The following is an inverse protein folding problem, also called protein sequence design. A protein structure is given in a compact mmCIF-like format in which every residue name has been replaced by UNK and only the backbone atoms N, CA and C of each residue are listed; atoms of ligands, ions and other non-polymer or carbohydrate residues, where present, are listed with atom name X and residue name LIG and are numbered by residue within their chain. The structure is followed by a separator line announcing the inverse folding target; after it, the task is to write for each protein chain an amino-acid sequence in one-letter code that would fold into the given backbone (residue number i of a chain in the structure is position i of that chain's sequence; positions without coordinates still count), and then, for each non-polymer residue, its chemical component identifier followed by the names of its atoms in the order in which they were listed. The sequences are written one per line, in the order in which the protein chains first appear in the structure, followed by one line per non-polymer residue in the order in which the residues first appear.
data_IF_857359017556
#
_entry.id   IF_857359017556
#
_cell.length_a   1.000
_cell.length_b   1.000
_cell.length_c   1.000
_cell.angle_alpha   90.00
_cell.angle_beta   90.00
_cell.angle_gamma   90.00
#
_symmetry.space_group_name_H-M   'P 1'
#
loop_
_entity.id
_entity.type
_entity.pdbx_description
1 polymer ?
#
# COMPACT_ATOMS: atom_id res chain seq x y z
N UNK A 1 43.85 -19.22 7.06
CA UNK A 1 41.93 -19.59 7.55
C UNK A 1 41.17 -18.82 7.25
N UNK A 2 40.32 -19.04 6.43
CA UNK A 2 39.39 -17.40 5.99
C UNK A 2 38.25 -18.53 6.84
N UNK A 3 37.80 -17.40 7.32
CA UNK A 3 36.56 -17.50 8.57
C UNK A 3 35.27 -16.98 7.66
N UNK A 4 34.79 -17.84 7.44
CA UNK A 4 33.13 -17.63 6.80
C UNK A 4 32.62 -16.52 7.59
N UNK A 5 32.21 -15.70 6.82
CA UNK A 5 31.01 -14.75 7.46
C UNK A 5 29.38 -14.90 7.22
N UNK A 6 29.13 -16.23 8.22
CA UNK A 6 28.10 -16.44 8.33
C UNK A 6 26.69 -15.39 8.41
N UNK A 7 25.96 -14.82 7.16
CA UNK A 7 24.99 -14.10 6.84
C UNK A 7 23.77 -14.82 8.03
N UNK A 8 23.01 -14.49 8.85
CA UNK A 8 22.42 -14.93 9.39
C UNK A 8 21.06 -14.77 8.08
N UNK A 9 19.91 -15.58 8.44
CA UNK A 9 18.93 -15.36 7.82
C UNK A 9 18.15 -14.26 8.14
N UNK A 10 17.76 -14.08 7.05
CA UNK A 10 16.85 -12.27 7.81
C UNK A 10 15.75 -12.80 7.71
N UNK A 11 15.06 -12.58 8.68
CA UNK A 11 13.81 -12.88 9.04
C UNK A 11 12.59 -12.13 8.36
N UNK A 12 11.71 -12.94 7.05
CA UNK A 12 11.29 -12.99 6.35
C UNK A 12 9.92 -12.56 7.52
N UNK A 13 9.47 -11.28 7.18
CA UNK A 13 7.74 -11.22 8.01
C UNK A 13 6.84 -11.65 7.05
N UNK A 14 6.40 -12.29 7.88
CA UNK A 14 5.44 -13.72 7.66
C UNK A 14 4.55 -12.66 7.22
N UNK A 15 3.67 -13.03 5.86
CA UNK A 15 2.68 -12.50 5.28
C UNK A 15 1.58 -12.82 5.87
N UNK A 16 0.62 -12.09 6.04
CA UNK A 16 -0.34 -11.81 6.92
C UNK A 16 -1.51 -12.50 6.03
N UNK A 17 -1.82 -13.32 6.79
CA UNK A 17 -3.24 -14.07 5.66
C UNK A 17 -4.16 -13.70 5.54
N UNK A 18 -4.54 -12.60 4.87
CA UNK A 18 -5.47 -11.87 4.03
C UNK A 18 -7.06 -12.74 3.37
N UNK A 19 -7.93 -13.32 4.09
CA UNK A 19 -8.87 -13.38 3.50
C UNK A 19 -9.80 -12.64 2.37
N UNK A 20 -9.75 -13.54 1.28
CA UNK A 20 -10.15 -12.59 -0.06
C UNK A 20 -11.03 -12.13 0.32
N UNK A 21 -10.82 -10.62 0.90
CA UNK A 21 -11.74 -9.49 0.55
C UNK A 21 -11.84 -9.21 -0.86
N UNK A 22 -13.00 -9.56 -0.96
CA UNK A 22 -14.21 -8.98 -2.59
C UNK A 22 -13.90 -7.97 -2.87
N UNK A 23 -13.51 -7.77 -4.18
CA UNK A 23 -13.14 -6.26 -5.01
C UNK A 23 -14.47 -5.73 -4.69
N UNK A 24 -14.11 -4.62 -3.76
CA UNK A 24 -14.79 -3.19 -4.00
C UNK A 24 -14.80 -2.31 -4.61
N UNK A 25 -15.76 -2.11 -5.14
CA UNK A 25 -15.77 -1.39 -6.37
C UNK A 25 -15.56 -0.29 -6.08
N UNK A 26 -14.65 0.65 -6.33
CA UNK A 26 -13.79 1.88 -5.54
C UNK A 26 -14.03 2.52 -6.81
N UNK A 27 -14.47 3.88 -6.79
CA UNK A 27 -15.07 4.82 -7.39
C UNK A 27 -13.60 5.76 -8.06
N UNK A 28 -13.51 6.32 -9.15
CA UNK A 28 -12.06 7.59 -10.10
C UNK A 28 -12.13 8.20 -8.55
N UNK A 29 -13.29 9.15 -7.83
CA UNK A 29 -13.47 10.34 -7.64
C UNK A 29 -12.37 9.58 -5.88
N UNK A 30 -12.93 8.33 -5.17
CA UNK A 30 -12.24 8.30 -4.18
C UNK A 30 -11.03 7.79 -4.33
N UNK A 31 -10.10 7.35 -5.62
CA UNK A 31 -9.04 7.29 -5.33
C UNK A 31 -8.35 8.90 -5.45
N UNK A 32 -8.61 10.01 -6.22
CA UNK A 32 -8.40 11.28 -6.18
C UNK A 32 -8.41 12.14 -4.91
N UNK A 33 -9.28 11.90 -4.07
CA UNK A 33 -9.14 12.06 -2.88
C UNK A 33 -8.13 11.29 -1.71
N UNK A 34 -7.96 10.10 -2.08
CA UNK A 34 -6.95 9.63 -1.32
C UNK A 34 -5.50 9.88 -1.75
N UNK A 35 -5.48 9.97 -3.08
CA UNK A 35 -4.09 10.92 -3.11
C UNK A 35 -4.04 12.23 -3.00
N UNK A 36 -4.79 13.12 -3.31
CA UNK A 36 -4.97 14.58 -2.60
C UNK A 36 -4.96 14.38 -1.00
N UNK A 37 -5.45 13.94 -0.23
CA UNK A 37 -5.22 13.56 1.19
C UNK A 37 -3.47 13.37 1.46
N UNK A 38 -2.74 12.35 0.43
CA UNK A 38 -1.59 11.70 0.92
C UNK A 38 -0.46 12.76 0.45
N UNK A 39 -0.73 13.39 -0.83
CA UNK A 39 -0.17 14.64 -0.57
C UNK A 39 -0.30 15.65 -0.01
N UNK A 40 -1.13 16.10 0.78
CA UNK A 40 -1.53 17.12 1.70
C UNK A 40 -0.38 16.14 3.21
N UNK A 41 0.27 15.28 3.04
CA UNK A 41 1.40 14.68 4.17
C UNK A 41 0.05 13.31 5.14
N UNK A 42 -0.86 13.02 4.37
CA UNK A 42 -1.82 12.05 5.30
C UNK A 42 -1.10 10.77 5.57
N UNK A 43 -0.89 10.09 6.21
CA UNK A 43 -0.17 8.51 6.51
C UNK A 43 -0.82 7.64 5.59
N UNK A 44 -0.27 6.72 4.79
CA UNK A 44 -1.11 5.77 4.35
C UNK A 44 -1.70 4.41 5.06
N UNK A 45 -1.37 4.29 6.22
CA UNK A 45 -1.90 3.68 7.63
C UNK A 45 -3.33 4.44 8.01
N UNK A 46 -3.48 5.62 8.30
CA UNK A 46 -4.75 6.33 8.15
C UNK A 46 -5.64 6.71 6.88
N UNK A 47 -5.11 6.69 6.02
CA UNK A 47 -6.11 6.47 4.74
C UNK A 47 -6.18 4.76 4.54
N UNK A 48 -5.34 4.21 4.56
CA UNK A 48 -5.78 2.65 4.88
C UNK A 48 -7.30 2.15 5.80
N UNK A 49 -7.03 3.18 7.19
CA UNK A 49 -8.19 2.65 8.18
C UNK A 49 -9.30 3.43 7.82
N UNK A 50 -9.19 4.67 7.15
CA UNK A 50 -10.72 5.48 7.19
C UNK A 50 -11.55 4.77 5.54
N UNK A 51 -10.75 4.43 5.05
CA UNK A 51 -11.57 3.90 3.98
C UNK A 51 -11.75 2.20 3.68
N UNK A 52 -11.19 1.46 5.08
CA UNK A 52 -11.54 0.31 5.09
C UNK A 52 -10.44 -0.36 4.14
N UNK A 53 -9.43 -0.29 3.69
CA UNK A 53 -8.96 -0.93 2.38
C UNK A 53 -7.36 -1.40 3.26
N UNK A 54 -7.02 -2.00 2.20
CA UNK A 54 -5.40 -2.70 2.42
C UNK A 54 -4.41 -1.31 2.17
N UNK A 55 -3.43 -1.51 2.79
CA UNK A 55 -2.14 -0.62 2.71
C UNK A 55 -1.81 -0.55 1.60
N UNK A 56 -1.51 -2.05 0.95
CA UNK A 56 -0.91 -2.35 -0.65
C UNK A 56 -2.09 -1.94 -1.99
N UNK A 57 -3.43 -1.74 -1.28
CA UNK A 57 -4.20 -1.12 -2.25
C UNK A 57 -4.12 0.22 -2.24
N UNK A 58 -3.87 0.68 -1.25
CA UNK A 58 -3.69 2.32 -1.05
C UNK A 58 -2.51 2.84 -1.67
N UNK A 59 -1.37 2.12 -1.61
CA UNK A 59 0.01 2.10 -2.60
C UNK A 59 -0.02 2.28 -3.47
N UNK A 60 -1.09 1.12 -4.29
CA UNK A 60 -1.28 1.00 -5.89
C UNK A 60 -1.70 1.95 -6.52
N UNK A 61 -2.84 2.84 -5.71
CA UNK A 61 -3.72 4.40 -6.31
C UNK A 61 -2.46 5.27 -6.35
N UNK A 62 -1.36 5.47 -5.01
CA UNK A 62 -0.42 6.78 -5.42
C UNK A 62 0.56 6.10 -6.08
N UNK A 63 1.13 4.57 -6.75
CA UNK A 63 2.05 4.49 -7.66
C UNK A 63 1.04 4.98 -9.14
N UNK A 64 0.04 4.64 -9.04
CA UNK A 64 -0.77 4.73 -10.59
C UNK A 64 -1.40 6.21 -10.40
N UNK A 65 -0.88 7.35 -9.93
CA UNK A 65 -1.80 8.48 -9.74
C UNK A 65 -1.44 9.48 -10.97
N UNK A 66 -0.57 8.82 -12.10
CA UNK A 66 -0.13 9.66 -13.11
C UNK A 66 -1.42 9.48 -14.13
N UNK A 67 -1.52 8.08 -14.27
CA UNK A 67 -2.54 7.93 -14.61
C UNK A 67 -4.03 8.16 -14.69
N UNK A 68 -4.31 8.14 -13.36
CA UNK A 68 -5.34 8.81 -12.90
C UNK A 68 -5.74 10.56 -12.94
N UNK A 69 -4.63 11.08 -13.43
CA UNK A 69 -4.41 12.41 -13.54
C UNK A 69 -5.08 12.93 -15.30
N UNK A 70 -4.51 12.16 -15.92
CA UNK A 70 -4.85 12.35 -16.97
C UNK A 70 -5.92 12.01 -17.73
N UNK A 71 -7.56 11.58 -16.87
CA UNK A 71 -8.68 11.86 -17.46
C UNK A 71 -9.95 12.38 -16.96
#
# INVERSE_FOLDING_TARGET
MNEAIIMAPKKVKSGSNSGVKKPKRITVETKKEIIAKHENGARVSDLAMQHDMAKSTICTFLKNKEALKGS
#
